data_IF_325896283484
#
_entry.id   IF_325896283484
#
_cell.length_a   1.000
_cell.length_b   1.000
_cell.length_c   1.000
_cell.angle_alpha   90.00
_cell.angle_beta   90.00
_cell.angle_gamma   90.00
#
_symmetry.space_group_name_H-M   'P 1'
#
loop_
_entity.id
_entity.type
_entity.pdbx_description
1 polymer ?
#
# COMPACT_ATOMS: atom_id res chain seq x y z
N UNK A 1 14.82 5.94 1.55
CA UNK A 1 13.20 4.69 1.67
C UNK A 1 13.18 5.31 0.22
N UNK A 2 11.84 3.33 -0.26
CA UNK A 2 11.24 3.76 -1.00
C UNK A 2 9.54 3.66 -1.21
N UNK A 3 8.76 3.70 -1.76
CA UNK A 3 7.30 4.13 -2.12
C UNK A 3 7.09 2.38 -0.89
N UNK A 4 8.00 1.69 -1.51
CA UNK A 4 7.24 -0.09 -1.34
C UNK A 4 7.83 -0.10 0.42
N UNK A 5 8.94 0.86 0.96
CA UNK A 5 9.24 0.91 2.09
C UNK A 5 8.39 1.40 3.18
N UNK A 6 7.35 2.74 2.41
CA UNK A 6 6.75 3.56 2.64
C UNK A 6 5.37 2.62 2.97
N UNK A 7 5.10 1.77 1.94
CA UNK A 7 3.42 0.81 2.35
C UNK A 7 4.08 -0.20 3.23
N UNK A 8 4.60 -0.47 3.43
CA UNK A 8 5.16 -1.92 4.50
C UNK A 8 5.48 -1.17 6.10
N UNK A 9 6.19 0.07 6.25
CA UNK A 9 5.62 0.90 6.97
C UNK A 9 4.66 1.02 7.50
N UNK A 10 3.70 1.68 6.61
CA UNK A 10 2.49 2.31 7.17
C UNK A 10 1.30 1.39 7.52
N UNK A 11 1.82 0.02 7.21
CA UNK A 11 0.70 -1.27 7.08
C UNK A 11 1.34 -1.79 8.87
N UNK A 12 2.64 -1.78 9.07
CA UNK A 12 3.06 -1.75 10.30
C UNK A 12 2.84 -0.96 11.36
N UNK A 13 2.51 0.39 10.94
CA UNK A 13 1.55 1.72 12.44
C UNK A 13 0.53 1.26 12.43
N UNK A 14 -0.12 1.09 11.12
CA UNK A 14 -1.85 0.66 11.14
C UNK A 14 -2.03 -0.21 12.29
N UNK A 15 -1.27 -0.99 12.42
CA UNK A 15 -1.69 -2.15 13.12
C UNK A 15 -1.03 -2.11 14.87
N UNK A 16 -0.63 -1.10 14.90
CA UNK A 16 -0.04 -0.49 15.98
C UNK A 16 -1.82 -0.10 16.78
N UNK A 17 -1.52 -0.95 18.32
CA UNK A 17 -2.84 -0.51 18.93
C UNK A 17 -2.82 1.01 20.05
N UNK A 18 -3.76 1.26 19.62
CA UNK A 18 -3.93 2.61 20.69
C UNK A 18 -4.17 2.16 22.08
N UNK A 19 -5.00 1.26 21.97
CA UNK A 19 -5.62 0.48 23.11
C UNK A 19 -5.32 -1.33 23.05
N UNK A 20 -5.13 -2.02 23.60
CA UNK A 20 -4.89 -3.43 23.71
C UNK A 20 -5.06 -4.36 25.04
N UNK A 21 -5.78 -5.09 25.20
CA UNK A 21 -5.85 -5.54 26.60
C UNK A 21 -6.51 -4.70 27.97
N UNK A 22 -7.06 -3.61 27.45
CA UNK A 22 -7.68 -2.91 28.52
C UNK A 22 -6.61 -1.90 28.67
N UNK A 23 -5.41 -2.07 28.56
CA UNK A 23 -4.64 -0.67 28.76
C UNK A 23 -4.27 -0.14 27.36
N UNK A 24 -3.55 1.22 27.30
CA UNK A 24 -3.84 2.36 26.61
C UNK A 24 -2.33 2.85 26.11
N UNK A 25 -1.75 3.88 25.06
CA UNK A 25 -0.49 4.28 24.75
C UNK A 25 -0.60 5.53 25.93
N UNK A 26 0.78 5.94 26.24
CA UNK A 26 0.82 7.04 26.92
C UNK A 26 0.03 8.37 25.67
N UNK A 27 -0.25 9.05 26.01
CA UNK A 27 -0.59 10.17 25.30
C UNK A 27 0.24 10.77 24.06
N UNK A 28 1.61 10.69 24.82
CA UNK A 28 2.81 11.42 23.80
C UNK A 28 3.03 10.43 22.46
N UNK A 29 3.10 9.05 23.11
CA UNK A 29 2.93 7.94 22.24
C UNK A 29 1.91 7.85 21.02
N UNK A 30 0.88 7.74 21.66
CA UNK A 30 -0.12 7.44 20.76
C UNK A 30 -0.54 9.01 19.97
N UNK A 31 -0.31 9.72 20.16
CA UNK A 31 -0.32 11.08 18.54
C UNK A 31 0.85 11.21 18.22
N UNK A 32 1.97 10.64 18.49
CA UNK A 32 3.38 9.76 17.79
C UNK A 32 2.51 8.84 16.36
N UNK A 33 2.21 7.78 17.11
CA UNK A 33 1.80 7.02 16.07
C UNK A 33 0.73 7.62 14.93
N UNK A 34 -0.46 7.92 15.87
CA UNK A 34 -1.42 8.89 15.05
C UNK A 34 -0.58 10.09 13.23
N UNK A 35 -0.08 10.95 14.27
CA UNK A 35 0.72 11.49 13.72
C UNK A 35 1.96 10.90 12.23
N UNK A 36 2.47 9.59 12.17
CA UNK A 36 2.73 8.93 11.74
C UNK A 36 2.32 8.31 10.40
N UNK A 37 0.80 7.93 10.93
CA UNK A 37 -0.17 6.70 10.62
C UNK A 37 -0.35 8.03 9.24
N UNK A 38 -0.90 9.33 9.32
CA UNK A 38 -1.15 10.18 8.40
C UNK A 38 -0.05 10.70 7.56
N UNK A 39 1.38 10.94 8.22
CA UNK A 39 2.67 11.25 7.25
C UNK A 39 2.73 10.08 6.01
N UNK A 40 2.79 9.18 6.72
CA UNK A 40 2.96 7.35 5.68
C UNK A 40 1.75 7.57 4.71
N UNK A 41 0.38 7.75 5.12
CA UNK A 41 -0.37 7.99 4.23
C UNK A 41 -0.47 9.34 2.73
N UNK A 42 0.11 9.71 3.56
CA UNK A 42 -0.14 11.19 2.38
C UNK A 42 1.03 10.82 1.42
N UNK A 43 2.19 10.24 1.72
CA UNK A 43 3.18 9.82 1.29
C UNK A 43 2.89 8.66 -0.36
N UNK A 44 1.85 7.85 0.36
CA UNK A 44 1.49 6.57 -0.39
C UNK A 44 0.27 7.89 -1.46
N UNK A 45 -0.23 8.84 -0.55
CA UNK A 45 -1.37 9.55 -1.43
C UNK A 45 -0.65 9.94 -2.99
N UNK A 46 0.77 10.30 -2.72
CA UNK A 46 0.97 11.34 -3.80
C UNK A 46 1.56 9.83 -5.04
N UNK A 47 2.11 9.25 -4.04
CA UNK A 47 2.05 7.84 -5.11
C UNK A 47 1.05 7.50 -5.82
N UNK A 48 0.15 7.48 -5.67
CA UNK A 48 -1.45 6.98 -5.89
C UNK A 48 -1.61 7.84 -7.08
N UNK A 49 -1.44 9.50 -6.59
CA UNK A 49 -1.75 10.17 -8.09
C UNK A 49 -1.12 10.20 -8.62
N UNK A 50 0.62 10.31 -8.73
CA UNK A 50 1.50 10.00 -9.67
C UNK A 50 0.89 8.71 -10.71
N UNK A 51 0.47 7.47 -10.08
CA UNK A 51 0.47 6.44 -11.13
C UNK A 51 -1.60 6.86 -11.78
N UNK A 52 -2.12 7.20 -11.18
CA UNK A 52 -3.61 7.90 -11.65
C UNK A 52 -2.94 8.56 -13.06
N UNK A 53 -2.45 9.65 -12.91
CA UNK A 53 -1.56 10.48 -14.17
C UNK A 53 -0.77 9.86 -14.65
N UNK A 54 0.24 9.05 -14.72
CA UNK A 54 1.12 7.78 -15.54
C UNK A 54 -0.31 7.28 -16.37
N UNK A 55 -1.19 6.25 -15.35
CA UNK A 55 -1.95 5.64 -16.11
C UNK A 55 -3.22 6.31 -17.69
N UNK A 56 -3.18 7.65 -17.00
CA UNK A 56 -4.31 8.30 -18.10
C UNK A 56 -3.03 8.63 -19.25
N UNK A 57 -2.02 8.93 -18.84
CA UNK A 57 -1.50 9.46 -20.23
C UNK A 57 -0.72 8.15 -20.86
N UNK A 58 -0.79 6.66 -20.57
CA UNK A 58 -1.08 5.74 -21.26
C UNK A 58 -1.70 5.24 -22.22
N UNK A 59 -2.86 5.62 -21.97
CA UNK A 59 -4.09 5.02 -22.59
C UNK A 59 -4.28 5.82 -24.26
N UNK A 60 -4.05 5.59 -25.17
CA UNK A 60 -4.42 5.53 -26.73
C UNK A 60 -5.79 6.69 -26.56
N UNK A 61 -5.75 7.15 -27.29
CA UNK A 61 -7.07 8.44 -27.73
C UNK A 61 -8.38 6.89 -28.18
N UNK A 62 -9.34 6.96 -27.83
CA UNK A 62 -10.50 6.66 -27.71
C UNK A 62 -10.75 4.81 -27.28
N UNK A 63 -9.73 4.39 -25.81
CA UNK A 63 -9.56 3.40 -25.39
C UNK A 63 -10.56 2.86 -24.90
N UNK A 64 -10.99 4.16 -23.95
CA UNK A 64 -12.31 3.91 -22.80
C UNK A 64 -13.41 3.11 -23.94
N UNK A 65 -13.50 3.95 -24.34
CA UNK A 65 -14.14 3.47 -25.99
C UNK A 65 -14.52 1.97 -26.81
N UNK A 66 -13.45 1.82 -26.54
CA UNK A 66 -13.07 0.58 -27.32
C UNK A 66 -13.09 -0.76 -25.96
N UNK A 67 -12.44 -0.28 -24.63
CA UNK A 67 -13.11 -1.03 -23.89
C UNK A 67 -14.30 -1.40 -23.05
N UNK A 68 -15.01 -0.50 -23.13
CA UNK A 68 -16.54 -0.65 -23.51
C UNK A 68 -17.34 -1.40 -24.23
N UNK A 69 -16.73 -1.27 -25.20
CA UNK A 69 -17.23 -2.11 -26.62
C UNK A 69 -16.99 -3.47 -26.34
N UNK A 70 -15.32 -3.87 -26.08
CA UNK A 70 -14.90 -5.24 -25.46
C UNK A 70 -15.46 -5.74 -24.45
N UNK A 71 -15.94 -5.16 -22.87
CA UNK A 71 -17.26 -5.62 -22.08
C UNK A 71 -18.31 -5.83 -22.56
N UNK A 72 -18.97 -5.25 -23.29
CA UNK A 72 -20.68 -5.07 -23.87
C UNK A 72 -20.45 -6.20 -24.72
N UNK A 73 -19.88 -6.89 -25.69
CA UNK A 73 -19.92 -7.82 -26.08
C UNK A 73 -20.11 -9.30 -25.72
N UNK A 74 -22.03 -9.41 -26.42
CA UNK A 74 -22.08 -10.78 -26.36
C UNK A 74 -21.27 -11.75 -27.72
N UNK A 75 -21.04 -12.59 -27.69
CA UNK A 75 -20.56 -13.31 -28.38
C UNK A 75 -21.14 -13.46 -29.77
N UNK A 76 -20.45 -12.71 -31.03
CA UNK A 76 -20.36 -12.43 -32.19
C UNK A 76 -19.45 -12.80 -32.96
N UNK A 77 -19.25 -14.06 -33.84
CA UNK A 77 -18.36 -14.85 -34.53
C UNK A 77 -18.29 -14.38 -35.68
N UNK A 78 -17.60 -13.36 -35.75
CA UNK A 78 -17.45 -13.02 -37.72
C UNK A 78 -15.55 -12.42 -37.71
N UNK A 79 -15.20 -12.69 -38.89
CA UNK A 79 -14.13 -12.51 -38.72
C UNK A 79 -13.22 -11.00 -38.11
N UNK A 80 -13.63 -10.38 -38.45
CA UNK A 80 -14.15 -8.77 -38.20
C UNK A 80 -13.91 -8.54 -36.51
N UNK A 81 -15.21 -9.42 -35.98
CA UNK A 81 -14.86 -9.63 -34.78
C UNK A 81 -13.70 -9.85 -33.78
N UNK A 82 -13.32 -10.54 -34.41
CA UNK A 82 -11.97 -11.78 -33.90
C UNK A 82 -10.55 -10.93 -34.16
N UNK A 83 -10.57 -10.14 -35.18
CA UNK A 83 -9.55 -8.90 -35.78
C UNK A 83 -9.46 -7.90 -34.37
N UNK A 84 -10.80 -7.36 -34.30
CA UNK A 84 -10.63 -6.27 -33.17
C UNK A 84 -10.34 -6.45 -31.89
N UNK A 85 -11.00 -7.88 -31.65
CA UNK A 85 -10.97 -8.06 -30.11
C UNK A 85 -9.11 -8.20 -30.25
N UNK A 86 -8.86 -9.22 -30.69
CA UNK A 86 -7.14 -9.54 -31.15
C UNK A 86 -6.31 -7.96 -30.64
N UNK A 87 -6.66 -7.09 -31.28
CA UNK A 87 -6.03 -5.66 -31.41
C UNK A 87 -6.59 -5.09 -30.23
N UNK A 88 -7.68 -5.12 -29.45
CA UNK A 88 -7.80 -4.42 -28.41
C UNK A 88 -6.92 -5.31 -27.35
N UNK A 89 -7.17 -6.88 -27.46
CA UNK A 89 -6.29 -7.67 -26.64
C UNK A 89 -4.72 -7.15 -26.36
N UNK A 90 -4.58 -6.74 -27.58
CA UNK A 90 -2.98 -6.76 -27.73
C UNK A 90 -2.87 -5.10 -27.48
N UNK A 91 -3.20 -4.30 -27.57
CA UNK A 91 -3.20 -2.78 -27.08
C UNK A 91 -3.15 -3.05 -25.38
N UNK A 92 -4.32 -3.48 -24.74
CA UNK A 92 -4.36 -3.67 -23.45
C UNK A 92 -3.66 -4.35 -22.55
N UNK A 93 -2.39 -5.42 -23.17
CA UNK A 93 -1.57 -6.23 -22.39
C UNK A 93 -0.22 -5.17 -22.79
N UNK A 94 -0.27 -4.56 -24.00
CA UNK A 94 0.89 -3.41 -24.06
C UNK A 94 1.02 -2.56 -22.83
N UNK A 95 -0.58 -2.04 -22.76
CA UNK A 95 -1.24 -0.83 -21.81
C UNK A 95 -0.40 -1.34 -20.30
N UNK A 96 -1.02 -2.46 -20.20
CA UNK A 96 -0.55 -3.07 -18.58
C UNK A 96 0.64 -3.36 -18.38
N UNK A 97 1.83 -4.12 -19.31
CA UNK A 97 3.04 -3.88 -19.23
C UNK A 97 3.89 -2.71 -18.76
N UNK A 98 3.25 -1.86 -20.08
CA UNK A 98 3.76 -0.16 -19.36
C UNK A 98 3.27 -0.04 -18.23
N UNK A 99 2.34 -0.15 -18.18
CA UNK A 99 1.82 0.29 -16.58
C UNK A 99 3.10 -0.25 -15.57
N UNK A 100 2.79 -1.57 -15.14
CA UNK A 100 3.54 -2.33 -14.04
C UNK A 100 4.85 -1.88 -14.30
N UNK A 101 5.19 -1.92 -15.36
CA UNK A 101 7.07 -1.15 -15.70
C UNK A 101 6.99 0.34 -14.63
N UNK A 102 6.25 1.03 -15.30
CA UNK A 102 6.12 2.32 -14.37
C UNK A 102 5.98 2.37 -13.26
N UNK A 103 5.05 1.50 -12.66
CA UNK A 103 5.00 1.09 -11.42
C UNK A 103 6.10 0.77 -10.56
N UNK A 104 6.80 -0.11 -11.17
CA UNK A 104 7.58 -0.84 -10.22
C UNK A 104 8.73 0.38 -10.05
N UNK A 105 9.33 1.14 -11.35
CA UNK A 105 10.34 1.99 -11.54
C UNK A 105 9.96 3.26 -10.28
N UNK A 106 8.69 3.71 -10.58
CA UNK A 106 8.28 4.83 -9.57
C UNK A 106 8.53 4.58 -7.81
N UNK A 107 8.01 3.05 -7.57
CA UNK A 107 7.96 2.34 -6.36
C UNK A 107 9.13 2.50 -5.83
N UNK A 108 10.30 2.09 -6.41
CA UNK A 108 11.50 1.64 -5.92
C UNK A 108 12.34 3.02 -6.01
N UNK A 109 12.05 4.61 -6.73
CA UNK A 109 12.76 5.41 -6.33
C UNK A 109 12.74 6.09 -4.96
N UNK A 110 13.68 6.77 -4.93
CA UNK A 110 14.10 7.25 -3.12
C UNK A 110 13.27 8.62 -2.60
N UNK A 111 12.25 8.02 -1.58
CA UNK A 111 11.82 9.42 -1.16
C UNK A 111 11.60 9.46 -0.01
N UNK A 112 12.21 10.70 1.08
CA UNK A 112 12.38 11.57 2.19
C UNK A 112 10.84 11.06 2.99
N UNK A 113 10.86 11.15 4.05
CA UNK A 113 10.03 11.55 5.14
C UNK A 113 10.35 12.13 6.36
N UNK A 114 9.92 13.26 6.65
CA UNK A 114 10.85 14.03 7.68
C UNK A 114 10.08 13.58 8.95
N UNK A 115 10.71 13.76 9.74
CA UNK A 115 9.91 13.24 11.03
C UNK A 115 9.16 12.02 11.02
N UNK A 116 9.83 10.58 10.43
CA UNK A 116 9.17 9.90 10.54
C UNK A 116 9.30 8.60 10.81
N UNK A 117 9.76 8.62 12.22
CA UNK A 117 10.58 7.65 13.09
C UNK A 117 9.85 7.95 14.15
N UNK A 118 9.77 6.87 14.92
CA UNK A 118 9.39 6.63 16.23
C UNK A 118 10.52 6.81 17.29
N UNK A 119 10.27 7.47 18.69
CA UNK A 119 11.61 7.35 19.14
C UNK A 119 12.04 5.85 20.29
N UNK A 120 12.63 5.44 20.88
CA UNK A 120 13.18 4.64 21.71
C UNK A 120 12.04 4.73 22.31
N UNK A 121 11.68 5.74 23.39
CA UNK A 121 10.70 5.61 24.27
C UNK A 121 9.12 5.44 23.83
N UNK A 122 9.18 6.04 22.93
CA UNK A 122 7.73 5.25 21.65
C UNK A 122 7.57 3.95 21.73
N UNK A 123 8.55 3.44 21.17
CA UNK A 123 9.00 1.47 21.17
C UNK A 123 8.65 1.36 22.63
N UNK A 124 9.46 1.81 23.87
CA UNK A 124 8.87 0.84 25.50
C UNK A 124 7.80 1.29 25.30
N UNK A 125 7.16 2.16 25.29
CA UNK A 125 5.63 2.51 25.84
C UNK A 125 4.71 1.46 24.90
N UNK A 126 4.88 0.98 23.56
CA UNK A 126 4.37 0.37 22.29
C UNK A 126 4.38 -1.45 23.20
N UNK A 127 5.94 -1.49 23.86
CA UNK A 127 6.18 -2.87 24.65
C UNK A 127 5.22 -2.96 25.80
N UNK A 128 4.83 -1.83 26.47
CA UNK A 128 4.27 -2.16 27.78
C UNK A 128 2.92 -2.15 27.54
N UNK A 129 2.24 -1.39 26.12
CA UNK A 129 1.21 -1.67 25.64
C UNK A 129 0.66 -3.10 25.43
N UNK A 130 1.65 -4.07 24.03
CA UNK A 130 1.38 -5.59 23.74
C UNK A 130 1.72 -6.24 24.73
N UNK A 131 2.89 -5.90 25.26
CA UNK A 131 3.42 -7.43 26.16
C UNK A 131 4.01 -8.22 25.09
N UNK A 132 5.43 -8.90 25.24
CA UNK A 132 6.33 -9.67 24.45
C UNK A 132 5.87 -10.64 24.00
N UNK A 133 5.09 -11.51 25.01
CA UNK A 133 4.52 -13.55 25.03
C UNK A 133 2.97 -13.11 24.44
N UNK A 134 2.85 -14.06 23.82
CA UNK A 134 1.62 -14.79 22.77
C UNK A 134 1.42 -14.46 21.58
N UNK A 135 0.42 -14.39 21.00
CA UNK A 135 0.25 -14.24 19.64
C UNK A 135 -0.54 -12.44 19.57
N UNK A 136 0.21 -12.19 18.07
CA UNK A 136 -1.01 -10.71 17.66
C UNK A 136 -1.23 -10.98 16.52
N UNK A 137 -2.82 -10.78 16.39
CA UNK A 137 -3.04 -10.57 14.91
C UNK A 137 -3.03 -9.15 14.73
N UNK A 138 -2.27 -9.03 13.01
CA UNK A 138 -2.12 -7.51 12.45
C UNK A 138 -3.15 -7.96 10.96
N UNK A 139 -4.01 -6.42 10.28
CA UNK A 139 -4.36 -6.62 9.33
C UNK A 139 -3.33 -6.81 8.14
N UNK A 140 -3.65 -7.01 7.31
CA UNK A 140 -2.73 -6.92 5.89
C UNK A 140 -3.47 -5.48 5.58
N UNK A 141 -2.69 -4.73 5.11
CA UNK A 141 -3.22 -3.42 4.32
C UNK A 141 -3.77 -3.75 2.66
N UNK A 142 -4.78 -3.25 2.31
CA UNK A 142 -5.49 -3.82 1.18
C UNK A 142 -6.05 -4.71 0.68
N UNK A 143 -5.88 -6.11 1.53
CA UNK A 143 -7.11 -7.09 1.51
C UNK A 143 -8.00 -7.63 2.40
N UNK A 144 -7.32 -6.78 4.27
CA UNK A 144 -7.92 -6.56 5.07
C UNK A 144 -7.90 -8.02 6.14
N UNK A 145 -7.03 -8.92 5.36
CA UNK A 145 -7.03 -10.65 5.91
C UNK A 145 -6.36 -10.38 7.31
N UNK A 146 -6.87 -11.32 7.83
CA UNK A 146 -6.06 -11.25 9.63
C UNK A 146 -4.52 -12.24 9.24
N UNK A 147 -3.65 -11.62 9.86
CA UNK A 147 -2.56 -12.36 10.39
C UNK A 147 -1.98 -12.84 11.59
N UNK A 148 -1.93 -13.81 11.88
CA UNK A 148 -1.13 -14.14 13.52
C UNK A 148 0.08 -13.82 13.11
N UNK A 149 1.03 -14.04 13.96
CA UNK A 149 2.26 -13.41 14.52
C UNK A 149 2.45 -13.88 15.66
N UNK A 150 3.55 -14.02 16.49
CA UNK A 150 4.20 -13.97 17.72
C UNK A 150 4.42 -12.10 18.00
N UNK A 151 3.93 -11.80 19.05
CA UNK A 151 4.12 -10.46 19.82
C UNK A 151 5.00 -9.97 19.58
N UNK A 152 6.44 -10.56 19.97
CA UNK A 152 8.13 -10.38 19.61
C UNK A 152 8.59 -9.76 18.24
N UNK A 153 7.80 -10.80 17.10
CA UNK A 153 7.68 -10.86 15.97
C UNK A 153 7.39 -9.24 15.37
N UNK A 154 6.17 -9.07 15.47
CA UNK A 154 5.64 -8.05 15.63
C UNK A 154 6.37 -6.51 16.15
N UNK A 155 6.84 -6.40 17.13
CA UNK A 155 7.60 -5.55 18.12
C UNK A 155 8.91 -5.29 17.47
N UNK A 156 9.64 -6.43 16.96
CA UNK A 156 10.57 -6.15 16.11
C UNK A 156 10.51 -5.60 14.93
N UNK A 157 9.33 -6.04 14.26
CA UNK A 157 8.81 -5.80 13.01
C UNK A 157 8.96 -3.56 13.06
N UNK A 158 8.19 -2.98 14.53
CA UNK A 158 7.88 -2.03 14.86
C UNK A 158 9.83 -1.51 15.16
N UNK A 159 10.36 -1.82 15.81
CA UNK A 159 11.55 -1.64 16.12
C UNK A 159 12.77 -1.46 15.19
N UNK A 160 12.72 -2.18 13.72
CA UNK A 160 13.38 -2.52 12.76
C UNK A 160 13.18 -1.20 11.17
N UNK A 161 11.61 -1.35 11.40
CA UNK A 161 11.16 -0.48 10.35
C UNK A 161 10.39 1.08 11.03
N UNK A 162 10.52 1.56 12.01
CA UNK A 162 9.62 3.05 12.80
C UNK A 162 10.79 3.68 13.69
N UNK A 163 11.82 2.70 13.97
CA UNK A 163 12.43 3.72 15.49
C UNK A 163 13.79 3.95 14.74
N UNK A 164 14.20 5.57 14.93
CA UNK A 164 14.91 6.04 14.44
C UNK A 164 16.01 6.94 15.06
#
# INVERSE_FOLDING_TARGET
MTYNDIYNCRNILLNIPLTFEGRRLSKGTAANVMLLRVTYQHKLDEYFKIMQEVESGLKNEGYEERAKEYHQMKEGKTSKYEEKMKAFEAEQTAFLEALDEARKKKADEPVEIKNGKLTKEDLADIYDLIGAEGNFIYREAGTGKELETIREEFLSLIAYNLVG
#
